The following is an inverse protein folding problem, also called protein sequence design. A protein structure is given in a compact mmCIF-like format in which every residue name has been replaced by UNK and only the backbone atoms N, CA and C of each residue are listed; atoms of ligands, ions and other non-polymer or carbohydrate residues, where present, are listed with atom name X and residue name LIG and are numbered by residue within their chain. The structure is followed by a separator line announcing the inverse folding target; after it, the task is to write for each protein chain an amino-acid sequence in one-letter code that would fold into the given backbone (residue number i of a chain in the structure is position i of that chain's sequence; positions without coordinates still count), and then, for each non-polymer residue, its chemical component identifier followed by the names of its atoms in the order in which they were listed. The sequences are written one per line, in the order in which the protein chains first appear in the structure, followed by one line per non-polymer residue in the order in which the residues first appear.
data_IF_939821862847
#
_entry.id   IF_939821862847
#
_cell.length_a   1.000
_cell.length_b   1.000
_cell.length_c   1.000
_cell.angle_alpha   90.00
_cell.angle_beta   90.00
_cell.angle_gamma   90.00
#
_symmetry.space_group_name_H-M   'P 1'
#
loop_
_entity.id
_entity.type
_entity.pdbx_description
1 polymer ?
#
# COMPACT_ATOMS: atom_id res chain seq x y z
N UNK A 1 -4.85 6.35 -20.88
CA UNK A 1 -6.37 7.12 -20.27
C UNK A 1 -6.33 6.49 -18.61
N UNK A 2 -6.32 7.33 -17.46
CA UNK A 2 -6.46 7.29 -16.70
C UNK A 2 -8.13 7.57 -16.27
N UNK A 3 -8.74 6.42 -15.91
CA UNK A 3 -10.00 6.67 -14.91
C UNK A 3 -10.04 7.55 -13.67
N UNK A 4 -10.36 8.80 -14.30
CA UNK A 4 -10.28 9.99 -12.81
C UNK A 4 -11.92 9.58 -12.13
N UNK A 5 -11.18 8.92 -10.72
CA UNK A 5 -12.68 8.97 -10.27
C UNK A 5 -13.97 9.82 -9.58
N UNK A 6 -13.90 11.47 -10.23
CA UNK A 6 -14.63 12.27 -10.78
C UNK A 6 -15.14 11.86 -12.02
N UNK A 7 -15.12 11.39 -12.32
CA UNK A 7 -16.02 10.83 -13.67
C UNK A 7 -16.94 9.69 -13.31
N UNK A 8 -16.64 9.17 -12.78
CA UNK A 8 -17.52 8.14 -11.99
C UNK A 8 -18.51 8.31 -10.82
N UNK A 9 -18.05 9.83 -10.36
CA UNK A 9 -18.79 10.24 -9.49
C UNK A 9 -19.99 11.28 -9.92
N UNK A 10 -19.84 11.78 -11.29
CA UNK A 10 -20.33 12.33 -12.43
C UNK A 10 -21.26 12.28 -12.54
N UNK A 11 -21.21 10.44 -13.43
CA UNK A 11 -22.32 9.78 -13.99
C UNK A 11 -23.72 9.42 -13.13
N UNK A 12 -22.90 9.80 -11.65
CA UNK A 12 -24.15 9.40 -10.52
C UNK A 12 -24.81 10.96 -10.40
N UNK A 13 -24.64 12.11 -11.00
CA UNK A 13 -24.82 13.21 -10.97
C UNK A 13 -25.72 13.95 -12.09
N UNK A 14 -26.59 12.81 -12.79
CA UNK A 14 -27.01 13.70 -13.76
C UNK A 14 -28.51 12.63 -13.95
N UNK A 15 -29.75 13.82 -13.50
CA UNK A 15 -31.33 13.02 -13.91
C UNK A 15 -32.07 12.71 -12.52
N UNK A 16 -32.28 13.62 -11.35
CA UNK A 16 -33.47 13.40 -10.36
C UNK A 16 -34.27 13.37 -10.57
N UNK A 17 -34.98 13.45 -11.89
CA UNK A 17 -36.27 13.32 -12.64
C UNK A 17 -36.58 11.68 -12.88
N UNK A 18 -35.96 10.94 -13.42
CA UNK A 18 -35.91 9.39 -13.72
C UNK A 18 -35.85 8.20 -12.75
N UNK A 19 -35.14 8.82 -11.62
CA UNK A 19 -34.40 7.70 -10.76
C UNK A 19 -35.96 7.35 -9.68
N UNK A 20 -36.90 8.39 -9.10
CA UNK A 20 -37.87 7.97 -8.17
C UNK A 20 -39.14 7.21 -9.03
N UNK A 21 -39.12 7.20 -10.70
CA UNK A 21 -40.19 6.24 -11.15
C UNK A 21 -39.85 4.57 -11.18
N UNK A 22 -38.05 4.01 -11.11
CA UNK A 22 -37.77 2.88 -11.42
C UNK A 22 -38.07 2.15 -9.90
N UNK A 23 -37.74 3.09 -8.69
CA UNK A 23 -37.80 2.64 -7.38
C UNK A 23 -39.66 2.28 -7.27
N UNK A 24 -40.20 2.45 -7.34
CA UNK A 24 -41.78 2.32 -7.35
C UNK A 24 -42.29 0.69 -8.22
N UNK A 25 -41.07 0.46 -8.82
CA UNK A 25 -41.61 -1.08 -9.44
C UNK A 25 -41.10 -2.29 -8.56
N UNK A 26 -40.04 -1.94 -7.58
CA UNK A 26 -39.01 -2.91 -6.99
C UNK A 26 -39.90 -3.36 -5.35
N UNK A 27 -41.37 -3.94 -5.81
CA UNK A 27 -42.28 -4.00 -4.40
C UNK A 27 -42.49 -4.96 -3.92
N UNK A 28 -40.92 -5.90 -4.24
CA UNK A 28 -41.18 -7.38 -4.41
C UNK A 28 -40.05 -8.21 -3.59
N UNK A 29 -39.06 -7.91 -2.75
CA UNK A 29 -38.19 -8.08 -1.96
C UNK A 29 -37.70 -7.71 -1.02
N UNK A 30 -38.08 -7.97 -0.03
CA UNK A 30 -37.11 -7.18 1.84
C UNK A 30 -36.10 -7.75 1.81
N UNK A 31 -35.13 -7.62 1.60
CA UNK A 31 -33.95 -8.13 2.18
C UNK A 31 -33.49 -6.91 2.84
N UNK A 32 -32.52 -6.86 4.65
CA UNK A 32 -32.42 -5.98 5.34
C UNK A 32 -31.49 -5.12 4.57
N UNK A 33 -30.61 -5.44 3.97
CA UNK A 33 -29.87 -4.37 2.86
C UNK A 33 -30.36 -3.34 2.31
N UNK A 34 -32.07 -3.28 1.26
CA UNK A 34 -32.92 -2.69 0.92
C UNK A 34 -33.66 -1.63 2.07
N UNK A 35 -33.53 -2.28 3.07
CA UNK A 35 -34.25 -1.35 4.29
C UNK A 35 -33.02 -0.17 4.75
N UNK A 36 -31.67 -0.85 5.04
CA UNK A 36 -30.89 0.05 5.66
C UNK A 36 -30.34 0.89 4.59
N UNK A 37 -30.58 0.52 3.56
CA UNK A 37 -29.94 1.73 2.12
C UNK A 37 -31.08 2.55 1.96
N UNK A 38 -32.30 2.32 2.28
CA UNK A 38 -33.14 3.38 2.10
C UNK A 38 -33.48 4.69 2.74
N UNK A 39 -32.95 3.65 4.41
CA UNK A 39 -33.14 4.56 5.93
C UNK A 39 -32.21 5.55 5.59
N UNK A 40 -31.04 5.50 5.19
CA UNK A 40 -29.97 6.31 5.28
C UNK A 40 -30.04 7.49 4.05
N UNK A 41 -30.45 6.52 3.24
CA UNK A 41 -31.18 7.50 2.08
C UNK A 41 -32.15 9.12 1.90
N UNK A 42 -33.17 8.39 3.24
CA UNK A 42 -34.66 9.29 3.37
C UNK A 42 -34.13 9.98 4.46
N UNK A 43 -33.24 10.32 5.19
CA UNK A 43 -33.55 11.05 6.24
C UNK A 43 -32.74 12.03 6.55
N UNK A 44 -31.88 12.81 5.60
CA UNK A 44 -31.21 13.43 5.74
C UNK A 44 -30.55 14.16 4.22
N UNK A 45 -31.46 15.64 4.65
CA UNK A 45 -31.27 16.51 3.01
C UNK A 45 -30.28 16.68 2.62
N UNK A 46 -29.60 16.15 1.31
CA UNK A 46 -28.35 16.63 0.68
C UNK A 46 -26.66 16.19 1.26
N UNK A 47 -26.39 16.80 2.50
CA UNK A 47 -25.31 16.70 3.20
C UNK A 47 -24.78 15.23 3.37
N UNK A 48 -25.32 14.40 4.03
CA UNK A 48 -25.32 13.02 4.65
C UNK A 48 -25.16 12.60 3.23
N UNK A 49 -25.50 12.18 2.29
CA UNK A 49 -25.11 11.43 1.48
C UNK A 49 -23.64 11.83 0.55
N UNK A 50 -22.93 13.13 0.58
CA UNK A 50 -21.94 12.82 0.31
C UNK A 50 -20.54 12.25 1.06
N UNK A 51 -20.75 12.65 2.37
CA UNK A 51 -20.07 12.05 3.36
C UNK A 51 -20.06 10.92 3.75
N UNK A 52 -21.46 10.02 3.82
CA UNK A 52 -21.47 8.59 3.59
C UNK A 52 -21.03 7.79 2.11
N UNK A 53 -21.25 8.50 1.00
CA UNK A 53 -20.95 8.31 0.15
C UNK A 53 -19.05 7.98 -0.28
N UNK A 54 -18.27 9.27 -0.13
CA UNK A 54 -16.97 9.17 -0.04
C UNK A 54 -16.39 8.36 0.92
N UNK A 55 -16.83 8.17 2.17
CA UNK A 55 -16.58 7.22 2.99
C UNK A 55 -16.85 5.91 3.09
N UNK A 56 -17.67 5.48 2.27
CA UNK A 56 -18.15 4.37 1.58
C UNK A 56 -16.83 3.63 -0.01
N UNK A 57 -17.42 4.53 -0.52
CA UNK A 57 -16.24 4.73 -1.68
C UNK A 57 -14.65 4.18 -1.46
N UNK A 58 -14.04 4.86 -0.28
CA UNK A 58 -13.23 5.23 0.56
C UNK A 58 -12.96 3.38 1.04
N UNK A 59 -13.64 3.25 2.01
CA UNK A 59 -14.31 1.77 2.31
C UNK A 59 -13.69 0.53 1.39
N UNK A 60 -14.76 0.76 0.60
CA UNK A 60 -14.51 -0.09 -0.74
C UNK A 60 -13.33 -0.40 -1.72
N UNK A 61 -12.64 0.74 -1.68
CA UNK A 61 -11.32 1.03 -2.20
C UNK A 61 -10.26 -0.26 -1.70
N UNK A 62 -10.59 0.52 0.16
CA UNK A 62 -9.26 -0.22 0.87
C UNK A 62 -9.82 -1.38 1.32
N UNK A 63 -10.82 -1.88 1.13
CA UNK A 63 -11.36 -3.33 1.50
C UNK A 63 -10.66 -4.53 0.09
N UNK A 64 -10.57 -3.66 -1.45
CA UNK A 64 -10.91 -4.18 -1.89
C UNK A 64 -8.75 -4.08 -2.45
N UNK A 65 -8.26 -2.89 -1.91
CA UNK A 65 -6.82 -3.18 -1.89
C UNK A 65 -6.21 -3.85 -0.90
N UNK A 66 -6.99 -4.40 0.50
CA UNK A 66 -6.48 -5.19 1.43
C UNK A 66 -6.78 -6.66 1.05
N UNK A 67 -7.98 -6.81 0.10
CA UNK A 67 -8.19 -8.44 -0.59
C UNK A 67 -7.31 -8.36 -1.79
N UNK A 68 -7.09 -7.51 -2.50
CA UNK A 68 -5.40 -7.93 -3.40
C UNK A 68 -4.29 -7.82 -2.78
N UNK A 69 -4.41 -7.67 -1.22
CA UNK A 69 -2.53 -7.29 -0.89
C UNK A 69 -2.63 -8.68 -0.38
N UNK A 70 -3.64 -9.26 0.70
CA UNK A 70 -4.07 -10.91 0.75
C UNK A 70 -3.78 -11.84 0.15
N UNK A 71 -4.56 -11.69 -1.15
CA UNK A 71 -4.02 -12.76 -1.87
C UNK A 71 -2.78 -12.89 -2.34
N UNK A 72 -1.86 -11.48 -2.87
CA UNK A 72 -0.63 -11.36 -2.98
C UNK A 72 0.19 -11.88 -2.01
N UNK A 73 0.22 -11.69 -0.95
CA UNK A 73 0.96 -12.40 0.58
C UNK A 73 0.23 -13.70 0.73
N UNK A 74 -0.59 -14.32 0.01
CA UNK A 74 -1.00 -15.72 0.35
C UNK A 74 -0.05 -16.54 -0.14
N UNK A 75 0.51 -16.12 -2.00
CA UNK A 75 1.20 -16.55 -2.55
C UNK A 75 2.92 -16.55 -1.95
N UNK A 76 2.92 -15.22 -1.98
CA UNK A 76 4.65 -15.12 -1.58
C UNK A 76 4.69 -15.74 -0.24
N UNK A 77 3.79 -15.91 1.27
CA UNK A 77 3.70 -16.73 2.46
C UNK A 77 3.68 -17.82 2.65
N UNK A 78 2.80 -18.34 1.45
CA UNK A 78 2.57 -19.57 1.41
C UNK A 78 1.34 -19.98 1.90
N UNK A 79 0.30 -19.67 2.29
CA UNK A 79 -0.47 -19.50 3.21
C UNK A 79 -1.33 -18.04 3.83
N UNK A 80 -2.68 -18.44 3.95
CA UNK A 80 -3.67 -17.09 4.13
C UNK A 80 -3.54 -16.79 5.76
N UNK A 81 -3.23 -17.60 6.12
CA UNK A 81 -2.69 -17.71 7.87
C UNK A 81 -1.52 -16.42 7.95
N UNK A 82 -0.72 -17.11 7.19
CA UNK A 82 0.85 -16.06 7.45
C UNK A 82 0.11 -14.97 6.44
N UNK A 83 -0.30 -14.62 5.93
CA UNK A 83 -0.95 -13.59 5.14
C UNK A 83 -1.65 -12.43 5.69
N UNK A 84 -2.79 -13.06 6.36
CA UNK A 84 -3.66 -12.07 7.40
C UNK A 84 -2.34 -11.86 8.78
N UNK A 85 -1.47 -12.92 9.46
CA UNK A 85 -0.75 -11.81 10.26
C UNK A 85 0.23 -11.15 9.95
N UNK A 86 0.86 -11.19 9.04
CA UNK A 86 1.59 -10.65 8.43
C UNK A 86 1.06 -8.97 8.33
N UNK A 87 -0.50 -9.23 7.45
CA UNK A 87 -0.95 -7.41 7.10
C UNK A 87 -1.41 -6.90 8.56
N UNK A 88 -1.71 -8.36 9.62
CA UNK A 88 -1.93 -7.26 11.00
C UNK A 88 -1.03 -6.85 11.37
N UNK A 89 0.35 -7.43 11.29
CA UNK A 89 1.88 -6.73 11.65
C UNK A 89 2.19 -5.15 11.15
N UNK A 90 1.82 -5.77 9.97
CA UNK A 90 1.75 -4.07 9.02
C UNK A 90 1.08 -3.17 9.17
N UNK A 91 -0.36 -3.55 9.74
CA UNK A 91 -1.69 -2.53 10.05
C UNK A 91 -1.11 -1.68 11.30
N UNK A 92 -0.25 -2.42 12.25
CA UNK A 92 -0.09 -2.21 13.62
C UNK A 92 1.04 -1.22 13.50
N UNK A 93 2.29 -2.12 12.37
CA UNK A 93 3.32 -0.41 12.40
C UNK A 93 2.36 0.65 11.30
N UNK A 94 1.83 0.63 10.33
CA UNK A 94 0.66 1.90 9.90
C UNK A 94 0.53 2.63 10.83
N UNK A 95 -0.27 2.47 12.35
CA UNK A 95 -0.70 2.72 12.55
C UNK A 95 0.11 4.04 13.81
N UNK A 96 1.07 3.27 14.24
CA UNK A 96 2.22 3.91 14.71
C UNK A 96 3.30 4.77 13.62
N UNK A 97 3.04 5.27 12.70
CA UNK A 97 3.96 5.54 11.74
C UNK A 97 3.47 6.72 10.84
N UNK A 98 4.44 7.49 10.23
CA UNK A 98 4.05 8.07 9.10
C UNK A 98 3.66 8.22 7.96
N UNK A 99 3.79 6.79 7.53
CA UNK A 99 3.34 5.82 6.66
C UNK A 99 1.94 5.21 5.80
N UNK A 100 1.13 5.56 5.05
CA UNK A 100 -0.27 4.91 4.79
C UNK A 100 -0.18 3.33 4.44
N UNK A 101 -0.84 2.50 5.06
CA UNK A 101 -0.78 1.33 5.10
C UNK A 101 -0.88 0.42 3.32
N UNK A 102 -1.18 0.99 2.69
CA UNK A 102 -1.22 0.76 1.12
C UNK A 102 0.36 0.73 0.44
N UNK A 103 0.98 2.41 1.02
CA UNK A 103 2.51 2.21 0.76
C UNK A 103 3.30 0.78 1.21
N UNK A 104 2.82 0.80 2.61
CA UNK A 104 3.09 0.10 3.89
C UNK A 104 3.36 -1.49 3.02
N UNK A 105 1.91 -1.99 2.62
CA UNK A 105 1.98 -3.11 1.72
C UNK A 105 2.65 -3.44 0.23
N UNK A 106 2.63 -2.18 -0.26
CA UNK A 106 3.82 -2.17 -1.79
C UNK A 106 4.99 -2.41 -1.07
N UNK A 107 5.68 -1.63 -0.74
CA UNK A 107 7.24 -1.91 -0.21
C UNK A 107 7.43 -3.34 0.64
N UNK A 108 6.52 -3.53 1.30
CA UNK A 108 6.68 -5.38 1.92
C UNK A 108 6.74 -6.31 1.06
N UNK A 109 5.57 -6.23 0.15
CA UNK A 109 5.47 -7.06 -1.41
C UNK A 109 6.65 -6.79 -1.53
N UNK A 110 7.31 -5.59 -1.93
CA UNK A 110 8.31 -5.68 -3.14
C UNK A 110 9.89 -6.21 -2.50
N UNK A 111 9.64 -6.34 -0.98
CA UNK A 111 11.32 -7.01 -0.08
C UNK A 111 11.01 -8.40 -0.18
N UNK A 112 9.69 -8.47 -0.08
CA UNK A 112 9.55 -10.28 0.11
C UNK A 112 9.44 -10.78 -1.18
N UNK A 113 8.99 -10.21 -2.30
CA UNK A 113 9.24 -10.74 -3.61
C UNK A 113 10.77 -10.91 -4.38
N UNK A 114 11.78 -9.98 -3.52
CA UNK A 114 12.98 -10.31 -3.81
C UNK A 114 14.20 -11.35 -2.49
N UNK A 115 13.03 -12.27 -2.07
CA UNK A 115 13.19 -13.44 -1.31
C UNK A 115 13.53 -12.88 0.71
N UNK A 116 13.53 -11.73 0.49
CA UNK A 116 13.35 -11.50 2.52
C UNK A 116 12.62 -11.74 3.09
N UNK A 117 13.20 -12.30 4.12
CA UNK A 117 12.21 -12.92 5.20
C UNK A 117 10.98 -12.27 5.75
N UNK A 118 9.48 -12.43 5.40
CA UNK A 118 9.00 -11.61 5.99
C UNK A 118 8.71 -11.10 7.89
N UNK A 119 9.63 -12.02 8.33
CA UNK A 119 9.59 -11.38 9.69
C UNK A 119 11.13 -10.17 9.48
N UNK A 120 11.40 -9.99 8.79
CA UNK A 120 12.83 -9.60 8.60
C UNK A 120 12.21 -8.11 8.20
N UNK A 121 11.16 -8.03 7.18
CA UNK A 121 10.75 -6.81 6.18
C UNK A 121 10.16 -5.77 7.45
N UNK A 122 9.65 -6.00 8.66
CA UNK A 122 9.17 -4.62 9.44
C UNK A 122 10.50 -3.89 10.33
N UNK A 123 11.51 -5.14 10.71
CA UNK A 123 12.89 -4.09 10.98
C UNK A 123 13.33 -3.32 10.18
N UNK A 124 13.27 -3.73 8.54
CA UNK A 124 14.19 -3.24 7.37
C UNK A 124 13.09 -1.90 7.25
N UNK A 125 12.21 -1.78 7.42
CA UNK A 125 11.02 -0.76 6.69
C UNK A 125 11.07 0.12 8.21
N UNK A 126 11.23 -0.82 9.37
CA UNK A 126 11.61 0.51 10.51
C UNK A 126 13.26 1.59 9.79
N UNK A 127 13.68 0.84 10.17
CA UNK A 127 15.24 1.28 10.07
C UNK A 127 15.34 2.41 8.86
N UNK A 128 14.80 2.12 7.38
CA UNK A 128 14.91 2.63 6.35
C UNK A 128 14.00 4.28 6.73
N UNK A 129 12.80 3.54 6.87
CA UNK A 129 11.72 4.83 7.68
C UNK A 129 11.98 6.06 8.54
N UNK A 130 12.99 5.51 9.79
CA UNK A 130 13.56 6.15 10.17
C UNK A 130 14.65 7.24 9.68
N UNK A 131 15.12 6.49 9.15
CA UNK A 131 16.54 7.04 8.37
C UNK A 131 15.70 7.97 7.32
N UNK A 132 14.92 8.16 6.49
CA UNK A 132 14.21 8.48 5.28
C UNK A 132 13.34 9.87 5.75
N UNK A 133 12.47 9.67 6.97
CA UNK A 133 12.24 10.93 8.11
C UNK A 133 12.86 11.84 8.51
N UNK A 134 14.40 11.05 9.15
CA UNK A 134 15.50 12.37 9.63
C UNK A 134 16.11 12.73 8.18
N UNK A 135 15.79 12.42 6.90
CA UNK A 135 16.40 13.09 5.41
C UNK A 135 15.73 13.87 5.31
N UNK A 136 14.46 13.89 5.70
CA UNK A 136 13.20 14.67 4.82
C UNK A 136 12.90 13.94 3.63
N UNK A 137 12.99 12.81 3.23
CA UNK A 137 12.68 11.79 2.12
C UNK A 137 11.22 11.66 2.04
N UNK A 138 10.74 11.09 3.42
CA UNK A 138 9.38 10.22 3.86
C UNK A 138 9.26 8.93 3.12
N UNK A 139 8.13 8.93 2.88
CA UNK A 139 7.52 7.93 1.97
C UNK A 139 8.15 7.56 0.85
N UNK A 140 8.12 8.73 0.13
CA UNK A 140 9.23 8.72 -1.46
C UNK A 140 10.83 8.32 -1.15
N UNK A 141 11.54 8.54 -0.25
CA UNK A 141 12.61 7.89 -0.07
C UNK A 141 12.53 6.42 0.32
N UNK A 142 11.53 5.70 0.97
CA UNK A 142 11.18 4.62 1.39
C UNK A 142 11.07 3.67 0.08
N UNK A 143 10.14 4.87 -0.91
CA UNK A 143 10.16 3.51 -1.66
C UNK A 143 11.06 3.64 -3.09
N UNK A 144 12.47 4.84 -2.96
CA UNK A 144 13.21 4.77 -3.43
C UNK A 144 14.19 3.64 -2.90
N UNK A 145 14.54 3.20 -1.73
CA UNK A 145 15.51 3.03 -1.01
C UNK A 145 14.69 1.19 -1.35
N UNK A 146 13.51 0.80 -1.50
CA UNK A 146 12.61 -0.19 -1.30
C UNK A 146 13.23 -1.14 -3.01
N UNK A 147 13.07 -0.05 -3.68
CA UNK A 147 13.39 -0.40 -5.62
C UNK A 147 14.76 -0.58 -5.71
N UNK A 148 15.59 0.51 -5.40
CA UNK A 148 17.15 -0.05 -4.87
C UNK A 148 17.80 -1.38 -4.43
N UNK A 149 17.11 -1.36 -3.40
CA UNK A 149 16.95 -2.99 -3.02
C UNK A 149 16.83 -4.01 -3.18
N UNK A 150 15.57 -3.87 -4.17
CA UNK A 150 14.93 -4.98 -4.86
C UNK A 150 16.33 -5.31 -6.11
N UNK A 151 16.59 -4.31 -6.87
CA UNK A 151 17.45 -3.85 -7.77
C UNK A 151 18.91 -5.12 -7.98
N UNK A 152 19.44 -4.67 -6.46
CA UNK A 152 20.00 -5.28 -5.65
C UNK A 152 20.63 -6.67 -5.86
N UNK A 153 19.15 -6.88 -5.30
CA UNK A 153 19.26 -8.84 -5.01
C UNK A 153 18.99 -9.10 -6.41
N UNK A 154 18.01 -8.31 -7.15
CA UNK A 154 17.57 -9.25 -7.93
C UNK A 154 19.28 -9.42 -9.33
N UNK A 155 19.95 -8.27 -9.17
CA UNK A 155 21.74 -8.31 -9.70
C UNK A 155 22.54 -9.43 -8.84
N UNK A 156 22.03 -9.51 -7.62
CA UNK A 156 23.04 -10.33 -6.61
C UNK A 156 24.36 -9.32 -6.08
N UNK A 157 24.31 -8.12 -6.60
CA UNK A 157 25.55 -7.59 -6.64
C UNK A 157 24.76 -5.81 -6.04
N UNK A 158 25.91 -5.07 -5.67
CA UNK A 158 25.74 -3.71 -5.29
C UNK A 158 26.33 -2.58 -5.94
N UNK A 159 25.58 -2.02 -7.32
CA UNK A 159 25.92 -1.01 -8.31
C UNK A 159 26.19 0.55 -7.70
N UNK A 160 27.45 1.18 -7.89
CA UNK A 160 27.52 2.45 -7.61
C UNK A 160 26.33 3.47 -7.87
N UNK A 161 24.92 2.94 -8.69
CA UNK A 161 23.79 3.48 -9.19
C UNK A 161 22.79 3.03 -7.80
N UNK A 162 23.13 2.00 -7.27
CA UNK A 162 22.31 1.38 -6.38
C UNK A 162 22.52 2.51 -5.30
N UNK A 163 23.56 2.51 -5.27
CA UNK A 163 24.10 3.36 -3.45
C UNK A 163 23.93 4.37 -3.68
N UNK A 164 23.66 4.99 -5.15
CA UNK A 164 23.07 6.71 -5.09
C UNK A 164 21.72 6.83 -5.25
N UNK A 165 21.25 5.94 -5.37
CA UNK A 165 19.59 5.71 -5.34
C UNK A 165 19.28 5.48 -3.71
N UNK A 166 20.24 5.01 -2.95
CA UNK A 166 19.77 4.78 -1.61
C UNK A 166 20.50 5.93 -1.07
N UNK A 167 21.30 6.96 -1.47
CA UNK A 167 21.51 8.00 -0.84
C UNK A 167 20.58 9.38 -0.94
N UNK A 168 20.14 8.96 -2.24
CA UNK A 168 19.10 10.16 -2.46
C UNK A 168 17.76 9.69 -2.12
N UNK A 169 17.61 8.88 -1.07
CA UNK A 169 16.48 8.13 -1.22
C UNK A 169 16.90 8.79 0.64
N UNK A 170 17.76 9.18 1.31
CA UNK A 170 18.21 9.54 2.44
C UNK A 170 18.84 8.62 3.22
N UNK A 171 18.98 7.05 2.67
CA UNK A 171 19.79 6.15 3.50
C UNK A 171 21.61 6.43 3.14
N UNK A 172 22.25 6.66 4.52
CA UNK A 172 23.83 6.74 4.12
C UNK A 172 24.84 5.65 4.15
N UNK A 173 23.98 4.74 3.12
CA UNK A 173 24.56 3.82 2.39
C UNK A 173 25.61 3.24 2.45
N UNK A 174 26.79 4.28 2.25
CA UNK A 174 27.95 4.16 2.04
C UNK A 174 28.41 4.38 3.37
N UNK A 175 28.12 4.93 4.58
CA UNK A 175 28.72 5.31 5.94
C UNK A 175 28.31 3.46 6.35
N UNK A 176 27.10 2.99 5.81
CA UNK A 176 26.32 1.80 6.70
C UNK A 176 27.52 0.23 6.00
N UNK A 177 27.97 0.46 4.79
CA UNK A 177 28.56 -0.39 3.96
C UNK A 177 29.59 -0.51 4.42
N UNK A 178 30.18 0.79 4.66
CA UNK A 178 32.03 1.06 5.17
C UNK A 178 32.12 0.23 6.79
N UNK A 179 31.02 0.70 7.59
CA UNK A 179 30.66 0.13 8.86
C UNK A 179 30.72 -1.63 8.88
N UNK A 180 29.80 -1.71 8.34
CA UNK A 180 29.38 -3.55 7.89
C UNK A 180 30.98 -4.43 7.13
N UNK A 181 31.13 -3.42 6.50
CA UNK A 181 32.53 -4.28 5.70
C UNK A 181 33.79 -3.92 6.38
N UNK A 182 33.94 -3.13 7.13
CA UNK A 182 35.29 -2.54 7.86
C UNK A 182 36.17 -2.47 7.13
N UNK A 183 35.66 -1.68 6.00
CA UNK A 183 36.11 -0.80 5.23
C UNK A 183 35.81 0.65 5.33
N UNK A 184 36.90 1.80 4.75
CA UNK A 184 36.88 3.09 4.80
C UNK A 184 35.31 3.46 3.65
N UNK A 185 35.19 4.56 3.41
CA UNK A 185 34.09 4.68 2.25
C UNK A 185 34.64 4.93 1.13
N UNK A 186 35.64 5.55 0.81
CA UNK A 186 36.08 5.27 -0.19
C UNK A 186 36.99 3.95 -0.73
N UNK A 187 37.17 3.25 -0.31
CA UNK A 187 37.10 1.59 -0.63
C UNK A 187 35.84 1.22 -1.07
N UNK A 188 34.79 1.68 -0.40
CA UNK A 188 33.48 0.96 -0.53
C UNK A 188 33.35 1.66 -2.36
N UNK A 189 33.48 3.08 -2.18
CA UNK A 189 33.07 3.82 -3.20
C UNK A 189 33.88 2.90 -4.88
N UNK A 190 35.09 2.83 -4.23
CA UNK A 190 36.05 2.00 -5.32
C UNK A 190 35.68 0.69 -5.70
N UNK A 191 34.92 -0.12 -4.80
CA UNK A 191 34.92 -1.22 -4.65
C UNK A 191 33.56 -1.49 -5.95
N UNK A 192 32.67 -0.67 -5.31
CA UNK A 192 31.23 -0.55 -6.18
C UNK A 192 31.72 0.04 -7.56
N UNK A 193 32.16 1.23 -8.04
CA UNK A 193 32.98 1.52 -9.56
C UNK A 193 33.46 -0.22 -9.91
N UNK A 194 34.44 -0.61 -9.44
CA UNK A 194 35.27 -2.05 -9.99
C UNK A 194 33.66 -3.09 -10.30
N UNK A 195 32.52 -2.88 -9.61
CA UNK A 195 31.86 -4.05 -9.64
C UNK A 195 32.05 -5.06 -8.86
N UNK A 196 32.75 -4.82 -7.60
CA UNK A 196 33.49 -5.83 -7.09
C UNK A 196 32.48 -6.16 -5.28
N UNK A 197 31.63 -5.35 -5.27
CA UNK A 197 30.74 -5.50 -3.98
C UNK A 197 29.64 -6.77 -4.43
N UNK A 198 29.58 -7.71 -4.23
CA UNK A 198 28.99 -9.02 -4.65
C UNK A 198 27.75 -9.44 -3.49
N UNK A 199 27.17 -10.76 -3.18
CA UNK A 199 26.27 -11.11 -2.27
C UNK A 199 26.77 -11.01 -1.35
N UNK A 200 28.16 -11.20 -0.57
CA UNK A 200 28.71 -11.06 0.66
C UNK A 200 28.31 -9.74 1.65
N UNK A 201 28.77 -8.62 0.51
CA UNK A 201 28.26 -6.71 1.05
C UNK A 201 26.59 -6.76 0.77
N UNK A 202 26.07 -7.86 0.13
CA UNK A 202 24.95 -6.98 -0.09
C UNK A 202 24.05 -7.98 1.01
N UNK A 203 24.74 -8.69 1.70
CA UNK A 203 24.18 -9.35 2.81
C UNK A 203 24.60 -8.97 4.24
N UNK A 204 25.61 -8.30 3.57
CA UNK A 204 26.08 -7.22 5.17
C UNK A 204 25.43 -5.62 5.35
N UNK A 205 25.05 -4.91 4.08
CA UNK A 205 24.17 -4.62 3.57
C UNK A 205 22.71 -4.52 4.73
N UNK A 206 21.99 -5.78 4.39
CA UNK A 206 20.81 -6.05 4.19
C UNK A 206 20.79 -6.40 5.94
N UNK A 207 21.67 -7.04 6.45
CA UNK A 207 21.98 -7.27 7.74
C UNK A 207 22.11 -5.96 8.82
N UNK A 208 22.81 -4.76 8.24
CA UNK A 208 22.68 -3.81 8.50
C UNK A 208 21.80 -2.73 8.68
N UNK A 209 20.59 -2.89 7.86
CA UNK A 209 19.72 -2.27 7.80
C UNK A 209 18.38 -3.13 8.36
N UNK A 210 18.32 -4.58 8.85
CA UNK A 210 17.83 -5.75 9.71
C UNK A 210 17.90 -4.84 11.18
N UNK A 211 19.76 -4.94 11.56
CA UNK A 211 19.74 -4.78 12.78
C UNK A 211 19.30 -3.24 13.29
N UNK A 212 19.46 -2.22 12.35
CA UNK A 212 19.99 -0.90 12.74
C UNK A 212 21.47 -0.34 12.88
N UNK A 213 22.03 -0.76 12.96
CA UNK A 213 23.68 -1.04 12.87
C UNK A 213 23.82 0.34 11.70
N UNK A 214 24.74 1.31 12.63
CA UNK A 214 24.48 2.30 11.59
C UNK A 214 23.86 3.44 11.15
N UNK A 215 22.76 3.42 11.97
CA UNK A 215 21.59 3.96 11.77
C UNK A 215 21.42 4.61 12.85
N UNK A 216 21.52 4.70 14.48
CA UNK A 216 21.40 4.59 15.60
C UNK A 216 20.46 6.40 15.96
N UNK A 217 21.37 7.14 14.99
CA UNK A 217 21.39 8.39 15.12
C UNK A 217 19.62 9.00 14.68
N UNK A 218 18.73 8.37 13.45
CA UNK A 218 17.91 8.26 13.34
C UNK A 218 16.64 7.17 14.08
N UNK A 219 16.88 6.73 14.94
CA UNK A 219 16.36 5.57 15.64
C UNK A 219 15.21 6.50 16.53
N UNK A 220 13.49 6.35 16.22
CA UNK A 220 12.53 6.96 16.85
C UNK A 220 12.25 7.93 15.79
N UNK A 221 12.39 8.24 14.70
CA UNK A 221 12.17 9.69 13.79
C UNK A 221 11.06 9.28 13.17
N UNK A 222 10.89 8.30 13.14
CA UNK A 222 9.19 8.35 12.74
C UNK A 222 8.25 8.64 13.55
N UNK A 223 8.62 7.88 14.78
CA UNK A 223 7.71 8.22 16.06
C UNK A 223 7.47 9.89 16.34
N UNK A 224 8.34 10.15 15.82
CA UNK A 224 8.05 12.07 15.95
C UNK A 224 7.17 12.44 14.73
N UNK A 225 7.64 12.03 13.40
CA UNK A 225 6.80 12.42 12.41
C UNK A 225 5.49 12.04 12.59
N UNK A 226 4.94 10.93 13.08
CA UNK A 226 3.92 10.36 12.93
C UNK A 226 3.03 11.43 14.04
N UNK A 227 3.62 12.07 15.10
CA UNK A 227 2.99 12.91 15.50
C UNK A 227 3.10 14.42 14.98
N UNK A 228 3.15 14.98 14.51
CA UNK A 228 3.58 16.22 13.45
C UNK A 228 2.21 16.08 12.81
N UNK A 229 1.74 17.03 12.25
CA UNK A 229 0.06 17.38 11.89
C UNK A 229 -0.18 16.39 10.63
N UNK A 230 0.64 16.39 9.58
CA UNK A 230 0.69 15.06 8.37
C UNK A 230 0.68 14.13 8.98
N UNK A 231 1.58 13.72 9.81
CA UNK A 231 1.41 12.10 10.39
C UNK A 231 0.08 12.07 10.67
N UNK A 232 -0.43 12.95 11.84
CA UNK A 232 -1.42 12.80 12.56
C UNK A 232 -3.09 12.36 11.48
N UNK A 233 -2.77 13.42 9.97
CA UNK A 233 -3.65 13.65 9.22
C UNK A 233 -3.90 12.01 8.25
N UNK A 234 -2.77 11.59 7.88
CA UNK A 234 -2.38 10.55 7.35
C UNK A 234 -3.03 9.02 8.57
N UNK A 235 -2.45 9.07 9.85
CA UNK A 235 -3.06 8.35 10.78
C UNK A 235 -4.79 8.08 10.49
N UNK A 236 -4.96 9.61 10.69
CA UNK A 236 -6.54 9.70 11.07
C UNK A 236 -7.21 9.34 9.66
N UNK A 237 -7.29 9.38 8.11
CA UNK A 237 -7.30 8.85 7.55
C UNK A 237 -7.21 6.87 6.81
N UNK A 238 -5.78 6.47 7.28
CA UNK A 238 -6.03 5.52 7.29
C UNK A 238 -7.03 4.83 8.32
N UNK A 239 -7.05 5.23 9.25
CA UNK A 239 -7.94 4.92 10.56
C UNK A 239 -9.57 4.42 10.03
N UNK A 240 -9.81 5.88 9.16
CA UNK A 240 -11.05 6.26 8.49
C UNK A 240 -11.33 4.85 7.54
N UNK A 241 -10.32 4.68 6.66
CA UNK A 241 -10.22 3.78 5.42
C UNK A 241 -10.29 2.57 5.95
N UNK A 242 -9.74 2.12 6.84
CA UNK A 242 -9.52 0.44 7.55
C UNK A 242 -10.80 0.41 8.19
N UNK A 243 -11.40 1.50 8.69
CA UNK A 243 -12.35 1.15 9.34
C UNK A 243 -13.71 1.28 8.76
N UNK A 244 -14.28 1.89 8.01
CA UNK A 244 -15.33 1.74 6.58
C UNK A 244 -15.15 0.39 5.67
N UNK A 245 -13.27 -0.08 5.53
CA UNK A 245 -13.75 -1.51 4.84
C UNK A 245 -13.55 -2.77 5.55
N UNK A 246 -13.57 -2.64 7.20
CA UNK A 246 -14.12 -3.73 8.02
C UNK A 246 -15.70 -3.58 7.33
N UNK A 247 -16.34 -2.38 7.65
CA UNK A 247 -17.60 -2.62 7.54
C UNK A 247 -18.42 -3.34 6.17
N UNK A 248 -17.44 -2.76 5.35
CA UNK A 248 -17.75 -3.45 3.57
C UNK A 248 -17.04 -4.68 3.68
N UNK A 249 -16.41 -5.33 3.90
CA UNK A 249 -15.61 -6.43 3.78
C UNK A 249 -16.52 -7.39 3.41
N UNK A 250 -17.69 -7.86 4.56
CA UNK A 250 -18.13 -8.81 4.85
C UNK A 250 -19.36 -8.60 2.95
N UNK A 251 -19.87 -7.68 2.50
CA UNK A 251 -20.22 -7.46 1.69
C UNK A 251 -19.59 -7.82 0.44
N UNK A 252 -18.39 -7.56 0.13
CA UNK A 252 -17.41 -8.06 -1.25
C UNK A 252 -18.11 -9.14 -1.78
N UNK A 253 -18.40 -10.22 -0.94
CA UNK A 253 -18.75 -11.71 -2.25
C UNK A 253 -19.98 -11.15 -3.00
N UNK A 254 -20.84 -10.14 -2.30
CA UNK A 254 -21.82 -9.54 -3.30
C UNK A 254 -22.03 -8.59 -4.16
N UNK A 255 -20.84 -7.49 -3.92
CA UNK A 255 -19.97 -6.55 -4.57
C UNK A 255 -19.53 -7.12 -6.11
N UNK A 256 -18.62 -8.43 -6.10
CA UNK A 256 -18.16 -9.13 -6.82
C UNK A 256 -19.16 -9.70 -7.54
N UNK A 257 -20.44 -10.60 -7.08
CA UNK A 257 -21.29 -11.08 -7.81
C UNK A 257 -22.02 -9.91 -8.83
N UNK A 258 -22.12 -8.46 -8.04
CA UNK A 258 -23.02 -7.81 -8.94
C UNK A 258 -22.08 -7.29 -10.13
N UNK A 259 -20.51 -7.55 -9.92
CA UNK A 259 -19.97 -6.89 -10.95
C UNK A 259 -19.66 -8.06 -12.15
N UNK A 260 -19.48 -9.76 -11.68
CA UNK A 260 -19.49 -10.34 -12.27
C UNK A 260 -20.87 -10.43 -13.14
N UNK A 261 -21.97 -10.34 -13.17
CA UNK A 261 -23.25 -10.31 -14.01
C UNK A 261 -23.35 -9.19 -14.70
N UNK A 262 -22.32 -7.85 -14.15
CA UNK A 262 -22.43 -6.52 -14.77
C UNK A 262 -21.45 -7.16 -16.54
N UNK A 263 -20.46 -7.41 -15.83
CA UNK A 263 -19.55 -8.06 -16.83
C UNK A 263 -20.19 -9.26 -18.00
N UNK A 264 -20.84 -9.69 -17.61
CA UNK A 264 -21.44 -10.90 -18.43
C UNK A 264 -22.41 -10.19 -19.55
N UNK A 265 -23.09 -9.11 -18.66
CA UNK A 265 -24.33 -8.26 -19.56
C UNK A 265 -23.65 -8.06 -20.28
N UNK A 266 -22.24 -6.79 -20.40
CA UNK A 266 -21.86 -6.42 -21.00
C UNK A 266 -21.23 -7.27 -22.33
N UNK A 267 -20.08 -8.24 -21.81
CA UNK A 267 -19.77 -9.47 -22.70
C UNK A 267 -21.02 -9.71 -23.73
N UNK A 268 -22.25 -10.00 -23.18
CA UNK A 268 -23.41 -10.84 -24.22
C UNK A 268 -23.86 -9.56 -24.87
N UNK A 269 -24.00 -8.09 -24.81
CA UNK A 269 -23.69 -6.70 -25.64
C UNK A 269 -23.61 -6.57 -26.46
N UNK A 270 -21.73 -7.06 -26.23
CA UNK A 270 -20.63 -6.65 -26.95
C UNK A 270 -20.88 -7.94 -28.50
N UNK A 271 -20.98 -7.14 -29.71
CA UNK A 271 -21.37 -8.57 -31.00
C UNK A 271 -19.61 -8.93 -30.94
N UNK A 272 -19.78 -10.27 -31.10
CA UNK A 272 -18.21 -11.29 -31.87
C UNK A 272 -17.82 -10.78 -32.86
N UNK A 273 -17.04 -9.71 -33.00
CA UNK A 273 -16.38 -9.56 -34.16
C UNK A 273 -15.50 -10.86 -34.83
N UNK A 274 -16.42 -11.45 -35.79
CA UNK A 274 -16.32 -12.54 -36.70
C UNK A 274 -14.56 -12.44 -37.10
N UNK A 275 -13.77 -13.78 -37.20
CA UNK A 275 -12.40 -14.09 -37.29
C UNK A 275 -12.53 -13.97 -38.63
N UNK A 276 -11.65 -12.85 -39.22
CA UNK A 276 -11.56 -12.63 -40.50
C UNK A 276 -10.21 -13.80 -41.08
#
# INVERSE_FOLDING_TARGET
MSLDLGTLVAYIEADDSQYNRTLDRAEGRQSRFGAAMRTGLKVAGGAFLTVAGAAGALGVKTAAANEQAEISFTTMLGSAKNAQSFLTDLSDFAAKTPFAFPELQTAAGSLISVGIDAKKVIPIMTNLGNATSGMGTGSEGVKRATVALQQMNAAGKISMEDLNQLRDAGIPVYDLLAAATGKSVQQVAELANKGKLGREELGQLMSALESGKGLERFAGLMDKQSQSLSGMWSTLQDTIGMGMAKVVEPLLPLIKQGLGGAIEFVTAAIPASRPA
#
